data_IF_434541205770
#
_entry.id   IF_434541205770
#
_cell.length_a   1.000
_cell.length_b   1.000
_cell.length_c   1.000
_cell.angle_alpha   90.00
_cell.angle_beta   90.00
_cell.angle_gamma   90.00
#
_symmetry.space_group_name_H-M   'P 1'
#
loop_
_entity.id
_entity.type
_entity.pdbx_description
1 polymer ?
#
# COMPACT_ATOMS: atom_id res chain seq x y z
N UNK A 1 20.88 7.01 6.52
CA UNK A 1 19.75 7.49 7.89
C UNK A 1 19.78 5.65 8.21
N UNK A 2 20.10 6.09 9.94
CA UNK A 2 19.96 4.70 10.52
C UNK A 2 18.12 4.52 10.79
N UNK A 3 17.35 3.27 10.84
CA UNK A 3 16.30 3.27 10.98
C UNK A 3 15.65 4.16 12.13
N UNK A 4 15.99 4.14 13.57
CA UNK A 4 15.56 4.38 14.83
C UNK A 4 15.73 6.15 14.73
N UNK A 5 16.60 6.63 13.74
CA UNK A 5 16.90 8.59 13.52
C UNK A 5 15.24 8.66 12.65
N UNK A 6 15.37 7.75 11.81
CA UNK A 6 14.06 7.77 10.80
C UNK A 6 12.77 7.92 11.26
N UNK A 7 12.15 7.15 11.90
CA UNK A 7 11.27 6.80 12.90
C UNK A 7 11.41 7.93 14.02
N UNK A 8 12.00 8.56 14.62
CA UNK A 8 12.42 9.24 15.71
C UNK A 8 12.32 10.44 15.15
N UNK A 9 12.80 10.99 13.75
CA UNK A 9 12.49 12.35 12.85
C UNK A 9 11.23 12.47 12.20
N UNK A 10 10.18 11.32 11.75
CA UNK A 10 9.34 11.76 11.05
C UNK A 10 8.04 12.49 12.25
N UNK A 11 7.69 13.25 10.87
CA UNK A 11 6.47 14.67 11.52
C UNK A 11 5.40 14.41 10.42
N UNK A 12 4.01 14.08 10.72
CA UNK A 12 3.10 15.17 9.83
C UNK A 12 3.59 16.75 9.32
N UNK A 13 3.76 16.58 8.44
CA UNK A 13 3.84 17.82 7.54
C UNK A 13 2.57 18.45 7.13
N UNK A 14 2.06 19.75 7.46
CA UNK A 14 0.36 19.97 6.69
C UNK A 14 1.46 21.15 5.70
N UNK A 15 2.04 21.70 5.52
CA UNK A 15 2.85 23.22 4.84
C UNK A 15 3.80 22.36 3.89
N UNK A 16 3.51 22.51 2.64
CA UNK A 16 3.90 21.63 1.25
C UNK A 16 4.51 23.43 0.34
N UNK A 17 5.26 23.05 -0.65
CA UNK A 17 5.80 24.12 -1.27
C UNK A 17 5.74 23.34 -2.92
N UNK A 18 4.43 24.50 -3.33
CA UNK A 18 3.53 23.51 -4.11
C UNK A 18 4.64 23.59 -5.77
N UNK A 19 5.69 24.29 -6.01
CA UNK A 19 6.19 24.88 -6.91
C UNK A 19 7.65 23.95 -6.79
N UNK A 20 7.80 23.42 -5.83
CA UNK A 20 8.85 22.13 -6.02
C UNK A 20 8.23 21.07 -6.32
N UNK A 21 8.61 20.21 -7.27
CA UNK A 21 8.59 19.08 -7.35
C UNK A 21 8.79 17.76 -6.86
N UNK A 22 7.96 16.73 -6.18
CA UNK A 22 8.90 15.28 -6.09
C UNK A 22 9.54 14.62 -6.68
N UNK A 23 10.67 14.49 -6.64
CA UNK A 23 12.02 13.70 -7.56
C UNK A 23 10.91 12.14 -7.58
N UNK A 24 10.92 11.78 -9.10
CA UNK A 24 10.38 10.41 -9.31
C UNK A 24 11.02 9.39 -8.83
N UNK A 25 12.48 9.10 -8.35
CA UNK A 25 12.56 8.29 -7.79
C UNK A 25 12.26 7.82 -6.30
N UNK A 26 11.70 9.00 -5.75
CA UNK A 26 11.41 8.93 -4.22
C UNK A 26 10.10 8.31 -4.45
N UNK A 27 9.37 9.25 -4.98
CA UNK A 27 8.13 8.04 -5.22
C UNK A 27 7.64 6.79 -5.96
N UNK A 28 8.91 6.15 -6.28
CA UNK A 28 8.49 4.72 -7.13
C UNK A 28 9.67 4.26 -5.65
N UNK A 29 10.47 4.72 -5.14
CA UNK A 29 11.19 4.12 -3.65
C UNK A 29 9.59 3.82 -2.61
N UNK A 30 8.45 4.89 -2.52
CA UNK A 30 7.51 4.37 -1.88
C UNK A 30 6.70 3.62 -2.09
N UNK A 31 6.72 2.98 -3.12
CA UNK A 31 5.40 2.32 -4.29
C UNK A 31 6.16 0.83 -3.81
N UNK A 32 7.67 0.96 -4.09
CA UNK A 32 8.16 -0.20 -3.88
C UNK A 32 8.73 -0.95 -2.82
N UNK A 33 8.33 0.15 -1.34
CA UNK A 33 7.84 -0.37 -0.29
C UNK A 33 6.80 -0.83 0.17
N UNK A 34 5.59 -0.07 -0.26
CA UNK A 34 4.24 -0.27 -0.59
C UNK A 34 4.19 -2.12 -0.93
N UNK A 35 4.36 -2.55 -2.34
CA UNK A 35 4.44 -3.31 -2.80
C UNK A 35 5.15 -4.73 -1.99
N UNK A 36 6.36 -4.16 -1.45
CA UNK A 36 7.10 -5.49 -0.82
C UNK A 36 6.49 -6.00 0.60
N UNK A 37 5.29 -4.53 0.98
CA UNK A 37 4.98 -5.17 2.74
C UNK A 37 4.39 -6.38 2.68
N UNK A 38 3.93 -6.65 4.00
CA UNK A 38 3.60 -7.90 4.48
C UNK A 38 1.95 -7.84 4.27
N UNK A 39 1.41 -8.66 3.91
CA UNK A 39 0.42 -8.90 3.28
C UNK A 39 -0.64 -10.19 3.64
N UNK A 40 -1.80 -10.25 4.19
CA UNK A 40 -3.01 -11.31 4.37
C UNK A 40 -2.66 -12.00 3.35
N UNK A 41 -2.56 -13.30 3.81
CA UNK A 41 -1.63 -14.49 2.84
C UNK A 41 -1.35 -14.41 1.37
N UNK A 42 -0.18 -13.17 1.59
CA UNK A 42 0.31 -12.71 0.37
C UNK A 42 -0.64 -12.35 -0.55
N UNK A 43 -1.91 -11.81 -0.46
CA UNK A 43 -2.67 -11.38 -1.75
C UNK A 43 -2.42 -9.94 -1.95
N UNK A 44 -2.25 -9.42 -3.29
CA UNK A 44 -2.23 -8.33 -3.36
C UNK A 44 -3.26 -7.48 -3.86
N UNK A 45 -3.82 -7.22 -2.52
CA UNK A 45 -5.33 -6.57 -2.38
C UNK A 45 -5.03 -4.83 -2.23
N UNK A 46 -3.73 -4.29 -2.11
CA UNK A 46 -3.39 -3.23 -1.59
C UNK A 46 -3.11 -2.15 -3.12
N UNK A 47 -3.29 -1.14 -3.41
CA UNK A 47 -3.90 -0.58 -4.72
C UNK A 47 -2.87 0.90 -4.68
N UNK A 48 -2.19 1.43 -5.60
CA UNK A 48 -2.09 2.75 -5.19
C UNK A 48 -2.28 3.61 -6.45
N UNK A 49 -2.80 5.05 -6.33
CA UNK A 49 -2.76 5.65 -7.50
C UNK A 49 -1.99 6.92 -7.02
N UNK A 50 -1.07 7.43 -7.97
CA UNK A 50 -0.17 8.45 -8.06
C UNK A 50 -0.81 9.77 -8.65
N UNK A 51 -1.05 11.10 -8.06
CA UNK A 51 -1.41 11.82 -8.81
C UNK A 51 -0.57 13.22 -8.39
N UNK A 52 -0.21 13.72 -9.85
CA UNK A 52 0.93 14.65 -9.42
C UNK A 52 0.13 16.02 -9.40
N UNK A 53 0.38 17.11 -9.00
CA UNK A 53 -0.85 18.05 -8.61
C UNK A 53 -0.68 18.99 -10.08
N UNK A 54 0.16 19.09 -11.05
CA UNK A 54 0.22 19.63 -11.78
C UNK A 54 0.25 18.99 -13.18
N UNK A 55 -0.30 17.69 -13.21
CA UNK A 55 -0.78 16.77 -13.74
C UNK A 55 -2.22 17.08 -13.97
N UNK A 56 -3.20 17.63 -13.25
CA UNK A 56 -4.42 17.39 -12.88
C UNK A 56 -4.97 18.95 -13.19
N UNK A 57 -6.55 19.04 -13.57
CA UNK A 57 -6.89 20.48 -13.86
C UNK A 57 -7.29 21.07 -12.36
N UNK A 58 -7.95 22.11 -12.52
CA UNK A 58 -8.86 22.61 -11.59
C UNK A 58 -10.11 22.11 -10.51
N UNK A 59 -10.47 21.61 -11.72
CA UNK A 59 -11.58 20.60 -11.29
C UNK A 59 -11.83 19.18 -10.31
N UNK A 60 -10.49 18.48 -11.22
CA UNK A 60 -10.20 17.19 -10.53
C UNK A 60 -9.50 17.75 -9.54
N UNK A 61 -8.74 18.90 -9.43
CA UNK A 61 -7.93 19.06 -7.87
C UNK A 61 -9.19 19.03 -6.65
N UNK A 62 -10.40 20.24 -6.99
CA UNK A 62 -11.49 20.08 -6.09
C UNK A 62 -12.25 19.20 -5.65
N UNK A 63 -12.10 17.87 -6.24
CA UNK A 63 -12.95 16.67 -6.37
C UNK A 63 -11.91 15.75 -5.02
N UNK A 64 -11.05 16.18 -4.72
CA UNK A 64 -10.27 15.24 -3.23
C UNK A 64 -10.63 15.71 -2.59
N UNK A 65 -11.19 17.38 -2.51
CA UNK A 65 -11.20 17.87 -0.96
C UNK A 65 -12.23 18.13 -0.27
N UNK A 66 -11.88 17.32 0.87
CA UNK A 66 -12.79 16.96 2.24
C UNK A 66 -12.86 18.11 3.27
N UNK A 67 -13.66 18.07 4.15
CA UNK A 67 -13.77 19.39 5.06
C UNK A 67 -12.11 19.49 5.70
N UNK A 68 -11.64 18.42 5.96
CA UNK A 68 -10.30 18.55 7.13
C UNK A 68 -8.76 18.55 6.60
N UNK A 69 -8.79 18.10 4.67
CA UNK A 69 -7.92 18.37 3.81
C UNK A 69 -7.55 18.66 2.91
N UNK A 70 -8.89 20.17 2.73
CA UNK A 70 -8.23 20.77 1.46
C UNK A 70 -7.58 21.45 1.08
N UNK A 71 -7.11 22.26 2.34
CA UNK A 71 -5.80 23.03 1.88
C UNK A 71 -4.54 21.83 1.80
N UNK A 72 -4.73 20.89 2.08
CA UNK A 72 -3.32 19.97 1.57
C UNK A 72 -3.31 19.44 0.12
N UNK A 73 -4.56 19.26 -0.55
CA UNK A 73 -4.94 19.09 -1.98
C UNK A 73 -4.24 20.14 -2.53
N UNK A 74 -4.58 21.20 -2.36
CA UNK A 74 -4.14 22.71 -2.92
C UNK A 74 -2.84 22.87 -3.37
N UNK A 75 -1.39 22.54 -2.31
CA UNK A 75 -0.59 22.37 -1.72
C UNK A 75 0.27 21.33 -1.95
N UNK A 76 0.34 20.57 -1.85
CA UNK A 76 1.12 18.78 -2.30
C UNK A 76 1.20 18.41 -3.59
N UNK A 77 2.60 18.75 -3.95
CA UNK A 77 2.83 18.52 -5.24
C UNK A 77 2.65 17.16 -5.35
N UNK A 78 2.48 15.99 -4.44
CA UNK A 78 2.59 14.76 -5.27
C UNK A 78 1.25 14.07 -3.80
N UNK A 79 0.37 13.52 -4.45
CA UNK A 79 -0.68 12.84 -3.73
C UNK A 79 -0.60 11.05 -4.07
N UNK A 80 -0.26 10.46 -3.14
CA UNK A 80 -0.60 9.00 -3.40
C UNK A 80 -2.00 8.56 -2.61
N UNK A 81 -2.80 8.27 -3.60
CA UNK A 81 -4.08 7.19 -2.78
C UNK A 81 -4.38 6.08 -2.69
N UNK A 82 -3.89 5.60 -1.33
CA UNK A 82 -3.96 3.99 -1.11
C UNK A 82 -5.66 3.73 -1.00
N UNK A 83 -5.69 2.42 -1.71
CA UNK A 83 -6.84 1.92 -1.26
C UNK A 83 -6.77 0.41 -1.96
N UNK A 84 -8.02 -0.26 -1.62
CA UNK A 84 -8.11 -1.59 -1.70
C UNK A 84 -8.88 -2.12 -2.57
N UNK A 85 -8.44 -3.02 -3.12
CA UNK A 85 -9.37 -3.87 -3.85
C UNK A 85 -10.44 -5.04 -2.98
N UNK A 86 -11.61 -4.82 -2.90
CA UNK A 86 -12.14 -5.56 -2.00
C UNK A 86 -12.91 -6.83 -2.64
N UNK A 87 -12.87 -7.17 -3.83
CA UNK A 87 -12.90 -8.46 -4.68
C UNK A 87 -11.69 -9.35 -4.28
N UNK A 88 -10.15 -8.82 -4.48
CA UNK A 88 -8.67 -9.69 -4.39
C UNK A 88 -9.17 -10.25 -2.52
N UNK A 89 -9.72 -9.11 -1.86
CA UNK A 89 -9.47 -9.67 -0.40
C UNK A 89 -10.53 -10.67 -0.41
N UNK A 90 -11.89 -10.51 -0.72
CA UNK A 90 -12.62 -10.95 -0.45
C UNK A 90 -12.00 -12.79 -1.50
N UNK A 91 -12.03 -13.33 -1.83
CA UNK A 91 -11.46 -13.99 -2.86
C UNK A 91 -10.91 -14.55 -2.55
N UNK A 92 -9.69 -14.20 -1.64
CA UNK A 92 -8.57 -14.59 -0.96
C UNK A 92 -8.82 -14.99 0.60
N UNK A 93 -9.42 -14.11 1.37
CA UNK A 93 -9.85 -14.37 2.47
C UNK A 93 -10.61 -15.15 2.88
N UNK A 94 -11.95 -14.52 2.11
CA UNK A 94 -13.98 -15.61 2.51
C UNK A 94 -13.44 -16.68 1.41
N UNK A 95 -13.80 -16.33 0.58
CA UNK A 95 -13.51 -17.53 -0.22
C UNK A 95 -12.22 -18.59 -0.13
N UNK A 96 -11.34 -18.08 0.45
CA UNK A 96 -10.13 -19.06 0.69
C UNK A 96 -9.58 -19.28 -0.24
N UNK A 97 -9.66 -18.53 -1.49
CA UNK A 97 -8.49 -18.59 -2.95
C UNK A 97 -7.43 -18.07 -2.81
N UNK A 98 -6.24 -18.64 -2.03
CA UNK A 98 -5.13 -18.03 -2.10
C UNK A 98 -4.34 -18.61 -2.54
N UNK A 99 -3.75 -18.18 -3.98
CA UNK A 99 -2.80 -19.15 -4.90
C UNK A 99 -1.40 -18.77 -4.47
N UNK A 100 -1.08 -18.16 -3.91
CA UNK A 100 0.14 -18.46 -3.02
C UNK A 100 0.61 -19.19 -2.06
N UNK A 101 -1.02 -19.45 -0.96
CA UNK A 101 -0.75 -20.40 0.04
C UNK A 101 -0.96 -21.85 -0.54
N UNK A 102 -1.88 -21.65 -1.23
CA UNK A 102 -2.59 -22.61 -2.30
C UNK A 102 -0.98 -24.02 -2.60
N UNK A 103 -0.33 -23.32 -3.23
CA UNK A 103 0.91 -23.71 -3.64
C UNK A 103 1.50 -24.58 -2.80
N UNK A 104 1.66 -24.25 -1.53
CA UNK A 104 2.47 -24.71 -0.37
C UNK A 104 3.60 -24.11 -0.26
N UNK A 105 4.15 -23.06 -1.03
CA UNK A 105 4.83 -22.72 -1.04
C UNK A 105 5.48 -22.14 0.21
N UNK A 106 4.63 -20.82 0.71
CA UNK A 106 4.84 -20.55 2.37
C UNK A 106 4.77 -21.59 3.33
N UNK A 107 4.71 -22.88 3.44
CA UNK A 107 4.49 -23.91 4.22
C UNK A 107 6.16 -24.69 4.05
N UNK A 108 6.54 -24.21 2.91
CA UNK A 108 7.93 -25.28 2.36
C UNK A 108 9.03 -23.96 2.89
N UNK A 109 8.77 -23.06 3.01
CA UNK A 109 9.83 -22.22 3.60
C UNK A 109 9.28 -21.24 4.83
N UNK A 110 8.40 -22.43 5.72
CA UNK A 110 8.32 -22.25 7.12
C UNK A 110 8.11 -20.89 7.48
N UNK A 111 7.64 -20.21 6.36
CA UNK A 111 6.38 -18.98 6.72
C UNK A 111 5.14 -19.12 7.44
N UNK A 112 4.52 -20.42 7.00
CA UNK A 112 3.34 -21.21 7.62
C UNK A 112 3.59 -22.01 8.32
N UNK A 113 3.43 -22.24 9.80
CA UNK A 113 4.05 -23.11 10.55
C UNK A 113 2.80 -23.90 11.21
N UNK A 114 3.40 -25.28 11.15
CA UNK A 114 2.02 -26.47 12.26
C UNK A 114 1.55 -26.03 13.50
N UNK A 115 2.52 -25.09 14.14
CA UNK A 115 2.11 -24.72 15.68
C UNK A 115 0.28 -23.93 15.35
N UNK A 116 0.35 -23.29 14.18
CA UNK A 116 -0.68 -22.27 13.78
C UNK A 116 -1.49 -23.28 12.65
N UNK A 117 -1.62 -24.44 12.71
CA UNK A 117 -2.50 -25.25 12.11
C UNK A 117 -2.36 -25.30 10.54
N UNK A 118 -1.11 -24.82 10.32
CA UNK A 118 -0.54 -24.92 8.74
C UNK A 118 0.03 -26.25 8.63
N UNK A 119 -0.09 -27.18 7.25
CA UNK A 119 0.26 -27.89 6.92
C UNK A 119 0.30 -28.20 4.77
N UNK A 120 1.24 -28.56 3.95
CA UNK A 120 0.31 -28.88 3.00
C UNK A 120 -0.52 -29.02 2.54
N UNK A 121 -1.42 -30.39 4.01
CA UNK A 121 -2.60 -30.93 3.36
C UNK A 121 -3.34 -30.14 3.17
N UNK A 122 -3.25 -28.70 5.08
CA UNK A 122 -4.40 -28.15 4.81
C UNK A 122 -4.30 -27.36 3.92
N UNK A 123 -3.03 -26.84 3.50
CA UNK A 123 -3.43 -25.66 2.28
C UNK A 123 -3.54 -26.00 0.58
N UNK A 124 -3.39 -27.35 0.31
CA UNK A 124 -3.50 -27.86 -0.78
C UNK A 124 -5.06 -28.11 -1.13
N UNK A 125 -5.73 -28.71 0.50
CA UNK A 125 -6.89 -29.76 -0.04
C UNK A 125 -8.22 -29.19 0.27
N UNK A 126 -8.17 -27.84 0.69
CA UNK A 126 -9.40 -26.86 1.42
C UNK A 126 -9.67 -25.82 0.47
#
# INVERSE_FOLDING_TARGET
MEFKKAVGGVRTYQYFEPWHPVERGKVQTILEAGRLASRAVNTAFSKAIVAYRDSLSVEERELFKTPLSAALFDVAPVVIFWYYDMDARRQAVEEKKWPTVASGTLVGIRALGPPHGWSHRYVQQV
#
